data_IF_574601084071
#
_entry.id   IF_574601084071
#
_cell.length_a   1.000
_cell.length_b   1.000
_cell.length_c   1.000
_cell.angle_alpha   90.00
_cell.angle_beta   90.00
_cell.angle_gamma   90.00
#
_symmetry.space_group_name_H-M   'P 1'
#
loop_
_entity.id
_entity.type
_entity.pdbx_description
1 polymer ?
#
# COMPACT_ATOMS: atom_id res chain seq x y z
N UNK A 1 3.83 -9.45 -2.22
CA UNK A 1 4.38 -8.65 -1.23
C UNK A 1 5.30 -9.06 -0.57
N UNK A 2 5.81 -10.59 0.12
CA UNK A 2 6.72 -11.01 0.57
C UNK A 2 8.27 -10.12 -0.04
N UNK A 3 8.36 -10.10 -1.27
CA UNK A 3 9.51 -9.18 -2.18
C UNK A 3 9.64 -7.61 -0.91
N UNK A 4 9.01 -6.66 -1.00
CA UNK A 4 9.05 -5.65 -0.42
C UNK A 4 9.02 -6.32 1.25
N UNK A 5 8.53 -6.87 1.84
CA UNK A 5 9.33 -7.33 3.29
C UNK A 5 10.42 -7.60 3.81
N UNK A 6 11.01 -8.56 2.76
CA UNK A 6 12.42 -8.98 2.19
C UNK A 6 13.38 -7.65 1.70
N UNK A 7 12.99 -6.51 0.95
CA UNK A 7 13.30 -5.48 0.80
C UNK A 7 13.74 -4.69 2.04
N UNK A 8 12.74 -4.61 2.57
CA UNK A 8 12.86 -4.03 3.97
C UNK A 8 13.84 -4.03 4.80
N UNK A 9 13.75 -5.57 5.33
CA UNK A 9 14.87 -6.44 5.96
C UNK A 9 15.90 -6.20 5.41
N UNK A 10 16.55 -6.47 4.52
CA UNK A 10 17.73 -5.91 3.85
C UNK A 10 18.32 -4.48 3.78
N UNK A 11 17.68 -3.99 3.32
CA UNK A 11 17.89 -2.28 3.75
C UNK A 11 18.44 -2.11 4.70
N UNK A 12 18.16 -2.46 6.38
CA UNK A 12 18.57 -2.79 7.16
C UNK A 12 20.29 -2.95 7.85
N UNK A 13 20.69 -3.99 6.92
CA UNK A 13 21.85 -4.42 6.70
C UNK A 13 22.80 -3.28 5.37
N UNK A 14 22.10 -2.51 4.50
CA UNK A 14 23.27 -2.13 3.63
C UNK A 14 23.46 -0.79 4.20
N UNK A 15 24.66 -0.14 3.87
CA UNK A 15 24.94 1.24 4.28
C UNK A 15 24.54 1.86 2.96
N UNK A 16 24.43 3.27 2.88
CA UNK A 16 23.61 4.23 2.20
C UNK A 16 24.77 3.59 0.56
N UNK A 17 25.99 3.85 0.03
CA UNK A 17 26.16 2.72 -0.86
C UNK A 17 26.39 1.98 -1.34
N UNK A 18 26.41 0.87 -0.06
CA UNK A 18 25.60 -0.91 -1.40
C UNK A 18 24.08 -0.62 -1.54
N UNK A 19 23.40 0.06 -0.78
CA UNK A 19 21.89 0.17 -1.12
C UNK A 19 22.15 1.28 -2.46
N UNK A 20 22.73 2.07 -2.93
CA UNK A 20 22.64 2.64 -3.94
C UNK A 20 22.77 1.40 -4.90
N UNK A 21 22.99 0.31 -5.01
CA UNK A 21 23.62 -0.39 -6.28
C UNK A 21 22.52 -1.55 -6.17
N UNK A 22 21.41 -1.42 -5.47
CA UNK A 22 20.21 -2.14 -5.44
C UNK A 22 19.05 -1.37 -5.81
N UNK A 23 19.35 -0.32 -6.34
CA UNK A 23 17.67 1.26 -6.68
C UNK A 23 16.94 0.72 -7.13
N UNK A 24 17.21 0.24 -8.93
CA UNK A 24 16.48 -0.19 -9.55
C UNK A 24 15.84 -1.50 -9.17
N UNK A 25 16.31 -2.30 -8.54
CA UNK A 25 15.58 -3.72 -8.38
C UNK A 25 14.92 -2.73 -6.76
N UNK A 26 14.94 -2.01 -6.38
CA UNK A 26 14.13 -1.71 -5.02
C UNK A 26 13.04 -0.83 -5.79
N UNK A 27 13.02 -0.18 -6.94
CA UNK A 27 12.68 0.43 -7.30
C UNK A 27 11.37 -0.39 -8.15
N UNK A 28 11.71 -1.33 -9.17
CA UNK A 28 10.86 -2.55 -9.50
C UNK A 28 10.22 -2.83 -8.14
N UNK A 29 10.14 -3.46 -7.16
CA UNK A 29 9.89 -4.03 -6.32
C UNK A 29 8.58 -3.41 -5.49
N UNK A 30 8.84 -1.91 -4.93
CA UNK A 30 8.34 -1.03 -4.48
C UNK A 30 6.68 -0.65 -5.33
N UNK A 31 6.93 -0.38 -6.87
CA UNK A 31 6.41 -0.31 -7.80
C UNK A 31 5.22 -1.20 -8.12
N UNK A 32 6.12 -2.07 -8.08
CA UNK A 32 5.11 -3.95 -8.04
C UNK A 32 3.81 -3.99 -6.87
N UNK A 33 4.84 -3.44 -5.87
CA UNK A 33 3.80 -3.70 -4.55
C UNK A 33 2.63 -2.38 -4.21
N UNK A 34 3.10 -1.79 -4.93
CA UNK A 34 1.89 -0.10 -4.32
C UNK A 34 1.04 -1.06 -5.53
N UNK A 35 1.16 -1.49 -6.65
CA UNK A 35 0.35 -1.48 -7.72
C UNK A 35 -0.95 -2.32 -7.34
N UNK A 36 0.18 -4.12 -6.86
CA UNK A 36 -0.79 -5.38 -6.30
C UNK A 36 -1.60 -4.44 -5.41
N UNK A 37 -1.15 -3.12 -4.06
CA UNK A 37 -2.35 -2.79 -3.40
C UNK A 37 -3.45 -2.17 -3.79
N UNK A 38 -2.99 -0.86 -4.98
CA UNK A 38 -4.16 -0.75 -5.81
C UNK A 38 -4.79 -1.50 -6.51
N UNK A 39 -4.72 -2.78 -6.79
CA UNK A 39 -5.57 -3.92 -7.26
C UNK A 39 -6.49 -4.34 -6.36
N UNK A 40 -5.51 -4.70 -5.27
CA UNK A 40 -6.48 -5.27 -3.86
C UNK A 40 -7.81 -4.26 -3.03
N UNK A 41 -7.21 -2.45 -3.14
CA UNK A 41 -8.39 -2.23 -2.53
C UNK A 41 -9.26 -1.49 -4.19
N UNK A 42 -8.94 -1.57 -5.13
CA UNK A 42 -10.08 -1.19 -6.57
C UNK A 42 -10.87 -2.44 -6.36
N UNK A 43 -10.88 -3.77 -5.91
CA UNK A 43 -11.34 -4.84 -5.87
C UNK A 43 -12.37 -4.64 -4.79
N UNK A 44 -11.73 -4.53 -3.80
CA UNK A 44 -12.64 -4.58 -2.23
C UNK A 44 -13.72 -3.45 -2.89
N UNK A 45 -13.44 -2.09 -3.07
CA UNK A 45 -14.26 -1.08 -3.30
C UNK A 45 -15.08 -1.74 -4.04
N UNK A 46 -14.99 -2.43 -5.07
CA UNK A 46 -16.06 -3.23 -5.96
C UNK A 46 -16.97 -4.14 -5.60
N UNK A 47 -16.31 -4.96 -5.25
CA UNK A 47 -16.96 -6.05 -4.40
C UNK A 47 -17.96 -5.71 -3.44
N UNK A 48 -17.55 -4.62 -2.23
CA UNK A 48 -18.52 -3.53 -1.32
C UNK A 48 -17.86 -4.35 -0.06
N UNK A 49 -16.39 -4.91 -0.11
CA UNK A 49 -16.09 -5.38 0.96
C UNK A 49 -15.09 -4.14 2.05
N UNK A 50 -16.34 -3.57 2.32
CA UNK A 50 -15.66 -1.79 3.42
C UNK A 50 -14.05 -2.52 4.30
N UNK A 51 -14.87 -3.23 4.70
CA UNK A 51 -14.00 -3.57 5.71
C UNK A 51 -12.47 -3.87 5.25
N UNK A 52 -12.34 -4.60 3.95
CA UNK A 52 -11.25 -4.62 3.54
C UNK A 52 -10.25 -3.93 2.47
N UNK A 53 -11.42 -3.08 2.21
CA UNK A 53 -11.18 -1.95 1.23
C UNK A 53 -10.28 -0.59 2.32
N UNK A 54 -10.73 -0.27 3.31
CA UNK A 54 -10.16 0.03 4.38
C UNK A 54 -9.19 -0.07 5.15
N UNK A 55 -8.80 -1.01 4.81
CA UNK A 55 -7.67 -2.32 5.56
C UNK A 55 -6.78 -1.83 4.25
N UNK A 56 -6.47 -2.05 3.49
CA UNK A 56 -5.84 -1.57 1.72
C UNK A 56 -5.54 -0.67 1.82
N UNK A 57 -6.50 0.00 2.08
CA UNK A 57 -6.09 1.99 1.32
C UNK A 57 -5.66 2.75 2.43
N UNK A 58 -5.69 2.24 3.88
CA UNK A 58 -5.19 2.65 4.93
C UNK A 58 -3.06 2.20 4.72
N UNK A 59 -2.96 0.66 4.52
CA UNK A 59 -1.73 0.20 4.55
C UNK A 59 -1.32 1.14 2.82
N UNK A 60 -1.77 1.68 2.14
CA UNK A 60 -1.44 2.04 1.05
C UNK A 60 -0.29 3.62 1.30
N UNK A 61 -1.73 4.24 2.10
CA UNK A 61 -1.44 5.81 2.69
C UNK A 61 0.07 5.59 3.65
N UNK A 62 -0.01 4.79 4.60
CA UNK A 62 0.94 4.64 5.23
C UNK A 62 2.52 4.08 4.58
N UNK A 63 2.46 3.03 3.82
CA UNK A 63 3.52 2.40 2.86
C UNK A 63 3.84 3.23 1.55
N UNK A 64 3.39 3.93 1.07
CA UNK A 64 3.50 4.97 -0.37
C UNK A 64 3.10 6.57 -0.10
N UNK A 65 3.06 7.18 1.04
CA UNK A 65 2.51 8.27 1.62
C UNK A 65 2.86 9.49 0.88
N UNK A 66 3.66 9.58 0.07
CA UNK A 66 3.72 10.23 -1.62
C UNK A 66 3.38 10.58 -2.89
N UNK A 67 2.82 9.22 -2.82
CA UNK A 67 2.37 9.00 -4.25
C UNK A 67 0.88 9.48 -4.53
N UNK A 68 0.46 9.77 -5.65
CA UNK A 68 -0.77 10.20 -6.13
C UNK A 68 -1.55 9.00 -5.74
N UNK A 69 -1.69 7.99 -5.82
CA UNK A 69 -2.35 6.99 -4.96
C UNK A 69 -2.48 7.18 -3.90
N UNK A 70 -2.05 7.08 -2.88
CA UNK A 70 -2.29 7.72 -1.54
C UNK A 70 -2.73 8.73 -1.14
N UNK A 71 -2.81 9.94 -2.04
CA UNK A 71 -3.43 10.91 -2.14
C UNK A 71 -4.84 11.18 -2.33
N UNK A 72 -5.21 10.09 -3.45
CA UNK A 72 -6.52 10.09 -3.83
C UNK A 72 -7.22 8.68 -3.19
N UNK A 73 -6.76 8.32 -1.95
CA UNK A 73 -7.42 7.33 -1.74
C UNK A 73 -7.64 8.37 0.10
N UNK A 74 -6.85 8.95 0.49
CA UNK A 74 -7.05 9.84 1.52
C UNK A 74 -9.11 11.04 1.47
N UNK A 75 -8.93 11.14 -0.06
CA UNK A 75 -9.75 11.82 -0.37
C UNK A 75 -11.21 10.71 0.43
N UNK A 76 -10.88 9.54 0.15
CA UNK A 76 -11.90 8.57 0.09
C UNK A 76 -12.21 7.73 1.46
N UNK A 77 -11.50 7.56 1.65
CA UNK A 77 -11.16 6.13 3.19
C UNK A 77 -12.42 6.74 4.13
N UNK A 78 -12.27 7.62 4.36
CA UNK A 78 -13.34 7.92 5.51
C UNK A 78 -14.85 7.42 4.68
N UNK A 79 -14.86 7.54 3.49
CA UNK A 79 -16.47 7.45 3.66
C UNK A 79 -16.45 5.84 3.63
N UNK A 80 -15.41 5.00 3.14
CA UNK A 80 -15.36 3.34 3.08
C UNK A 80 -15.28 3.24 4.61
N UNK A 81 -14.22 4.03 5.98
CA UNK A 81 -14.82 3.81 7.03
C UNK A 81 -16.00 3.74 7.40
N UNK A 82 -16.56 4.96 7.44
CA UNK A 82 -18.32 4.58 7.88
C UNK A 82 -19.31 3.61 7.31
N UNK A 83 -18.89 2.98 6.23
CA UNK A 83 -19.30 2.14 5.49
C UNK A 83 -19.14 0.90 6.21
N UNK A 84 -17.56 0.74 6.71
CA UNK A 84 -17.69 -0.54 7.39
C UNK A 84 -17.74 -0.60 8.74
N UNK A 85 -18.11 0.68 9.36
CA UNK A 85 -18.66 0.92 10.55
C UNK A 85 -19.79 0.71 10.74
N UNK A 86 -21.05 1.05 9.63
CA UNK A 86 -22.26 0.58 9.79
C UNK A 86 -22.55 -0.73 9.49
N UNK A 87 -21.79 -2.05 8.38
CA UNK A 87 -22.20 -3.03 8.92
C UNK A 87 -21.92 -3.72 9.65
N UNK A 88 -21.19 -3.48 10.96
CA UNK A 88 -21.14 -3.95 12.34
C UNK A 88 -22.20 -3.52 13.48
N UNK A 89 -22.79 -2.60 12.59
CA UNK A 89 -23.85 -2.09 13.68
C UNK A 89 -25.58 -2.29 13.60
#
# INVERSE_FOLDING_TARGET
DEAMELLQELDQYLTPDEGARYMEVARGVIGKARENLGVQFKLAVQDRQWRRASEVGQRIVEQFPNTRMADEIREVIDSIRAKAQALNA
#
